data_IF_921788005618
#
_entry.id   IF_921788005618
#
_cell.length_a   1.000
_cell.length_b   1.000
_cell.length_c   1.000
_cell.angle_alpha   90.00
_cell.angle_beta   90.00
_cell.angle_gamma   90.00
#
_symmetry.space_group_name_H-M   'P 1'
#
loop_
_entity.id
_entity.type
_entity.pdbx_description
1 polymer ?
#
# COMPACT_ATOMS: atom_id res chain seq x y z
N UNK A 1 3.12 0.06 -1.46
CA UNK A 1 3.10 1.48 -1.27
C UNK A 1 2.74 1.64 0.29
N UNK A 2 3.59 2.11 1.03
CA UNK A 2 3.19 2.11 2.28
C UNK A 2 2.95 3.63 3.38
N UNK A 3 2.10 3.70 3.35
CA UNK A 3 1.90 4.92 4.46
C UNK A 3 1.35 5.17 5.37
N UNK A 4 1.88 6.26 6.22
CA UNK A 4 1.38 6.41 7.50
C UNK A 4 0.49 7.84 7.49
N UNK A 5 -0.70 8.00 8.41
CA UNK A 5 -1.11 9.27 8.17
C UNK A 5 -1.55 9.88 7.01
N UNK A 6 -1.38 11.14 6.65
CA UNK A 6 -1.75 11.74 5.58
C UNK A 6 -0.21 11.83 3.93
N UNK A 7 0.51 10.74 4.92
CA UNK A 7 1.45 10.27 3.68
C UNK A 7 0.85 9.26 2.41
N UNK A 8 -0.55 9.04 3.03
CA UNK A 8 -1.72 8.14 1.77
C UNK A 8 -1.61 9.72 0.59
N UNK A 9 -1.55 10.77 0.83
CA UNK A 9 -1.79 11.55 -0.42
C UNK A 9 -0.64 11.94 -1.46
N UNK A 10 0.79 11.49 -0.40
CA UNK A 10 1.52 11.38 -1.53
C UNK A 10 1.42 9.77 -2.92
N UNK A 11 0.76 8.90 -2.41
CA UNK A 11 0.45 7.86 -3.12
C UNK A 11 -1.02 8.00 -4.19
N UNK A 12 -1.65 8.55 -3.64
CA UNK A 12 -3.13 8.51 -4.61
C UNK A 12 -2.54 8.67 -5.78
N UNK A 13 -2.71 9.71 -6.39
CA UNK A 13 -2.16 9.93 -7.56
C UNK A 13 -1.35 9.37 -8.42
N UNK A 14 -0.12 8.33 -7.84
CA UNK A 14 0.67 7.11 -8.25
C UNK A 14 -0.45 6.60 -8.51
N UNK A 15 -1.02 6.10 -7.46
CA UNK A 15 -2.06 4.79 -7.24
C UNK A 15 -2.63 4.96 -8.75
N UNK A 16 -3.16 5.82 -9.06
CA UNK A 16 -4.66 6.30 -10.05
C UNK A 16 -3.81 5.96 -11.00
N UNK A 17 -2.49 6.66 -11.67
CA UNK A 17 -1.61 6.73 -13.02
C UNK A 17 -0.93 4.80 -13.06
N UNK A 18 -0.16 4.10 -12.04
CA UNK A 18 -0.39 2.62 -12.20
C UNK A 18 -1.37 1.75 -12.56
N UNK A 19 -2.83 2.21 -11.97
CA UNK A 19 -3.45 1.60 -12.38
C UNK A 19 -4.13 1.65 -13.75
N UNK A 20 -3.89 2.69 -13.88
CA UNK A 20 -4.85 3.57 -15.91
C UNK A 20 -3.66 2.89 -16.67
N UNK A 21 -2.30 2.76 -16.30
CA UNK A 21 -0.90 2.43 -17.34
C UNK A 21 -1.22 0.51 -17.53
N UNK A 22 -1.76 -0.02 -16.31
CA UNK A 22 -1.65 -1.06 -16.47
C UNK A 22 -3.07 -1.75 -17.28
N UNK A 23 -3.95 -0.96 -17.32
CA UNK A 23 -5.01 -1.55 -18.58
C UNK A 23 -4.78 -0.57 -19.67
N UNK A 24 -3.75 0.26 -19.75
CA UNK A 24 -3.45 0.96 -21.00
C UNK A 24 -2.51 -0.28 -21.80
N UNK A 25 -2.04 -1.34 -21.10
CA UNK A 25 -0.65 -2.08 -21.28
C UNK A 25 0.25 -1.51 -21.46
N UNK A 26 0.38 -0.31 -20.98
CA UNK A 26 1.74 0.44 -20.55
C UNK A 26 2.82 0.27 -20.19
N UNK A 27 2.65 -0.60 -18.95
CA UNK A 27 3.26 -1.22 -17.79
C UNK A 27 3.63 -2.55 -17.32
N UNK A 28 4.80 -3.09 -16.83
CA UNK A 28 4.74 -4.25 -16.37
C UNK A 28 4.52 -4.77 -15.40
N UNK A 29 3.39 -3.81 -14.48
CA UNK A 29 3.12 -3.94 -13.06
C UNK A 29 1.88 -5.21 -13.27
N UNK A 30 2.35 -6.07 -12.51
CA UNK A 30 1.38 -6.97 -12.24
C UNK A 30 0.34 -7.00 -10.88
N UNK A 31 0.95 -6.56 -10.22
CA UNK A 31 0.16 -6.13 -8.71
C UNK A 31 0.83 -4.97 -7.90
N UNK A 32 -0.36 -4.24 -7.32
CA UNK A 32 -0.54 -3.31 -6.57
C UNK A 32 -0.54 -4.00 -4.91
N UNK A 33 0.41 -3.64 -3.71
CA UNK A 33 -0.17 -3.66 -2.54
C UNK A 33 -0.47 -2.31 -2.37
N UNK A 34 -0.80 -1.59 -1.32
CA UNK A 34 -1.10 -0.30 -1.10
C UNK A 34 -1.17 -0.94 1.10
N UNK A 35 -0.46 -0.28 1.14
CA UNK A 35 -0.92 -0.38 2.91
C UNK A 35 -0.72 0.86 3.73
N UNK A 36 -1.97 0.73 4.40
CA UNK A 36 -1.79 2.59 4.99
C UNK A 36 -2.28 2.49 6.51
N UNK A 37 -1.32 3.02 7.22
CA UNK A 37 -1.34 3.13 8.80
C UNK A 37 -2.39 4.47 9.26
N UNK A 38 -3.35 4.60 9.79
CA UNK A 38 -3.93 5.70 10.23
C UNK A 38 -4.82 5.54 10.98
N UNK A 39 -5.23 7.17 12.29
CA UNK A 39 -6.05 7.34 13.04
C UNK A 39 -7.92 6.96 12.65
N UNK A 40 -7.49 7.58 11.76
CA UNK A 40 -9.27 7.59 11.24
C UNK A 40 -9.19 7.66 9.70
N UNK A 41 -10.11 6.98 9.13
CA UNK A 41 -10.49 7.56 7.88
C UNK A 41 -11.28 8.54 7.19
N UNK A 42 -10.38 9.92 6.58
CA UNK A 42 -11.13 10.79 6.17
C UNK A 42 -11.53 10.63 4.73
N UNK A 43 -13.03 11.58 4.49
CA UNK A 43 -13.42 10.87 3.47
C UNK A 43 -13.44 11.49 2.02
N UNK A 44 -11.66 12.35 2.41
CA UNK A 44 -11.91 12.53 0.68
C UNK A 44 -10.59 11.46 0.14
N UNK A 45 -9.83 10.46 1.63
CA UNK A 45 -9.53 9.49 1.16
C UNK A 45 -10.05 8.47 0.69
N UNK A 46 -11.06 8.40 1.22
CA UNK A 46 -12.02 7.59 1.43
C UNK A 46 -12.88 7.00 -0.33
N UNK A 47 -12.72 8.71 -1.16
CA UNK A 47 -13.57 8.35 -2.12
C UNK A 47 -12.49 8.31 -3.06
N UNK A 48 -11.60 8.48 -2.79
CA UNK A 48 -9.70 8.84 -4.03
C UNK A 48 -9.99 7.43 -4.00
N UNK A 49 -10.01 6.24 -2.72
CA UNK A 49 -9.48 4.52 -2.88
C UNK A 49 -10.62 4.12 -3.57
N UNK A 50 -12.23 4.43 -3.21
CA UNK A 50 -13.36 3.74 -4.18
C UNK A 50 -13.10 4.04 -5.68
N UNK A 51 -12.70 5.32 -6.29
CA UNK A 51 -12.15 5.48 -7.70
C UNK A 51 -11.49 4.55 -8.01
N UNK A 52 -10.21 4.45 -7.20
CA UNK A 52 -9.23 3.40 -7.53
C UNK A 52 -9.39 2.33 -7.79
N UNK A 53 -10.41 1.61 -6.55
CA UNK A 53 -10.64 0.47 -6.95
C UNK A 53 -11.97 0.26 -8.26
N UNK A 54 -12.56 1.78 -8.06
CA UNK A 54 -13.16 1.44 -9.62
C UNK A 54 -12.89 0.84 -10.58
N UNK A 55 -11.70 1.67 -11.08
CA UNK A 55 -11.07 1.88 -12.28
C UNK A 55 -10.32 0.27 -12.47
N UNK A 56 -9.59 -0.02 -11.24
CA UNK A 56 -9.25 -1.75 -11.30
C UNK A 56 -9.77 -2.43 -11.71
N UNK A 57 -11.03 -2.12 -11.21
CA UNK A 57 -12.23 -3.68 -12.46
C UNK A 57 -12.32 -3.29 -13.58
N UNK A 58 -11.97 -2.78 -14.64
CA UNK A 58 -12.46 -2.17 -15.85
C UNK A 58 -12.00 -3.70 -16.73
N UNK A 59 -11.14 -4.55 -16.55
CA UNK A 59 -10.44 -5.13 -17.40
C UNK A 59 -10.90 -6.62 -16.90
N UNK A 60 -11.27 -6.94 -15.27
CA UNK A 60 -11.25 -7.92 -14.85
C UNK A 60 -9.88 -8.76 -14.08
N UNK A 61 -8.56 -8.01 -14.45
CA UNK A 61 -7.57 -7.92 -14.00
C UNK A 61 -7.20 -7.32 -12.48
N UNK A 62 -7.35 -7.82 -11.76
CA UNK A 62 -7.49 -6.86 -10.44
C UNK A 62 -6.12 -7.18 -9.88
N UNK A 63 -5.08 -5.81 -10.12
CA UNK A 63 -3.79 -5.57 -9.50
C UNK A 63 -3.92 -5.34 -8.15
N UNK A 64 -4.90 -4.20 -8.05
CA UNK A 64 -4.76 -3.65 -6.27
C UNK A 64 -5.39 -4.46 -5.43
N UNK A 65 -4.41 -4.53 -4.36
CA UNK A 65 -4.93 -4.38 -2.94
C UNK A 65 -5.03 -3.31 -1.63
N UNK A 66 -5.99 -3.18 -1.12
CA UNK A 66 -5.34 -2.12 0.07
C UNK A 66 -5.55 -3.14 1.47
N UNK A 67 -4.61 -2.68 2.15
CA UNK A 67 -4.77 -3.15 3.33
C UNK A 67 -4.75 -1.86 4.18
N UNK A 68 -5.54 -1.35 5.04
CA UNK A 68 -5.90 -0.64 6.04
C UNK A 68 -5.16 -0.56 7.63
N UNK A 69 -4.71 -0.14 8.30
CA UNK A 69 -4.95 -0.43 9.70
C UNK A 69 -4.75 0.51 10.38
N UNK A 70 -5.87 0.45 11.58
CA UNK A 70 -6.10 1.46 12.49
C UNK A 70 -5.78 1.43 13.74
N UNK A 71 -5.46 2.48 14.42
CA UNK A 71 -5.54 3.09 15.69
C UNK A 71 -6.14 2.99 16.86
N UNK A 72 -7.62 2.98 15.72
CA UNK A 72 -8.55 3.77 16.54
C UNK A 72 -8.92 2.41 17.28
N UNK A 73 -9.68 2.40 18.71
CA UNK A 73 -10.68 1.30 18.99
C UNK A 73 -11.58 1.22 18.49
N UNK A 74 -12.40 2.49 17.94
CA UNK A 74 -14.09 1.65 17.59
C UNK A 74 -13.80 1.21 16.06
N UNK A 75 -12.88 0.58 15.91
CA UNK A 75 -13.19 0.10 14.36
C UNK A 75 -13.63 -1.59 14.77
N UNK A 76 -14.82 -2.00 13.91
CA UNK A 76 -15.23 -2.96 13.84
C UNK A 76 -14.77 -3.19 12.27
N UNK A 77 -13.91 -4.55 11.90
CA UNK A 77 -13.27 -4.80 11.24
C UNK A 77 -14.47 -5.23 9.55
N UNK A 78 -14.45 -3.63 8.74
CA UNK A 78 -15.56 -3.50 8.17
C UNK A 78 -14.95 -3.48 6.66
N UNK A 79 -15.54 -4.32 5.92
CA UNK A 79 -15.17 -4.20 4.39
C UNK A 79 -15.38 -3.22 3.62
N UNK A 80 -14.11 -2.38 3.17
CA UNK A 80 -14.57 -1.10 2.57
C UNK A 80 -14.28 -1.28 0.92
N UNK A 81 -15.64 -1.17 0.16
CA UNK A 81 -15.04 -1.68 -1.30
C UNK A 81 -15.56 -3.11 -1.15
N UNK A 82 -15.39 -3.40 -2.22
CA UNK A 82 -15.85 -5.03 -2.10
C UNK A 82 -14.12 -5.95 -2.13
N UNK A 83 -12.97 -5.34 -1.85
CA UNK A 83 -11.48 -5.60 -2.10
C UNK A 83 -10.54 -4.62 -1.19
N UNK A 84 -11.20 -4.14 -0.04
CA UNK A 84 -10.50 -4.17 0.80
C UNK A 84 -10.63 -4.12 2.32
N UNK A 85 -9.44 -4.29 2.96
CA UNK A 85 -9.87 -4.62 4.36
C UNK A 85 -9.36 -3.73 5.70
N UNK A 86 -10.03 -3.26 6.60
CA UNK A 86 -9.22 -2.79 7.38
C UNK A 86 -9.20 -3.45 8.96
N UNK A 87 -8.20 -3.57 9.66
CA UNK A 87 -7.43 -4.19 10.58
C UNK A 87 -7.05 -3.30 11.84
N UNK A 88 -7.50 -3.35 12.72
CA UNK A 88 -7.73 -3.37 14.28
C UNK A 88 -5.81 -3.23 14.01
N UNK A 89 -5.18 -2.35 15.07
CA UNK A 89 -3.58 -2.28 15.57
C UNK A 89 -2.98 -1.97 13.93
N UNK A 90 -1.65 -1.54 14.87
CA UNK A 90 -0.42 -1.24 14.01
C UNK A 90 -0.01 -2.38 12.76
N UNK A 91 0.38 -1.85 11.41
CA UNK A 91 0.67 -2.55 10.60
C UNK A 91 1.77 -3.81 10.93
N UNK A 92 1.91 -4.94 10.41
CA UNK A 92 2.27 -5.65 10.78
C UNK A 92 3.77 -6.14 10.19
N UNK A 93 4.58 -5.01 9.65
CA UNK A 93 5.71 -4.94 8.89
C UNK A 93 6.02 -6.02 8.35
N UNK A 94 6.99 -6.71 9.78
CA UNK A 94 7.57 -8.19 8.77
C UNK A 94 6.56 -9.20 8.34
N UNK A 95 5.42 -9.52 8.90
CA UNK A 95 4.46 -10.41 8.61
C UNK A 95 3.76 -9.97 6.69
N UNK A 96 4.00 -8.73 6.57
CA UNK A 96 3.46 -7.92 5.37
C UNK A 96 4.51 -8.45 4.36
N UNK A 97 5.92 -8.35 4.72
CA UNK A 97 6.70 -8.35 4.06
C UNK A 97 7.31 -10.04 3.70
N UNK A 98 6.93 -10.69 4.77
CA UNK A 98 6.93 -12.42 4.44
C UNK A 98 5.63 -12.96 3.37
N UNK A 99 4.55 -12.55 3.47
CA UNK A 99 3.88 -12.65 2.62
C UNK A 99 4.17 -12.30 1.66
N UNK A 100 4.27 -10.85 1.69
CA UNK A 100 4.90 -10.26 0.20
C UNK A 100 6.20 -11.33 -0.90
N UNK A 101 6.73 -11.59 -0.14
CA UNK A 101 7.87 -12.26 -0.70
C UNK A 101 7.33 -13.24 -1.15
N UNK A 102 6.64 -14.05 -0.43
CA UNK A 102 6.32 -15.80 -0.53
C UNK A 102 5.05 -15.94 -1.53
N UNK A 103 4.05 -14.69 -1.76
CA UNK A 103 3.29 -14.78 -3.11
C UNK A 103 3.94 -14.07 -4.33
N UNK A 104 5.17 -13.85 -4.42
CA UNK A 104 6.62 -13.06 -5.05
C UNK A 104 6.26 -14.04 -6.00
N UNK A 105 5.92 -13.91 -7.63
CA UNK A 105 6.75 -15.01 -8.71
C UNK A 105 7.93 -15.03 -8.63
N UNK A 106 9.06 -15.75 -8.91
CA UNK A 106 10.18 -16.16 -9.09
C UNK A 106 10.56 -15.29 -9.99
N UNK A 107 12.37 -14.81 -9.53
CA UNK A 107 12.60 -13.53 -10.03
C UNK A 107 12.39 -12.11 -10.61
N UNK A 108 10.75 -11.47 -9.71
CA UNK A 108 10.11 -10.38 -10.15
C UNK A 108 10.97 -9.65 -9.30
N UNK A 109 11.00 -8.21 -9.44
CA UNK A 109 11.48 -6.89 -8.26
C UNK A 109 10.15 -6.49 -8.03
N UNK A 110 10.54 -6.26 -6.65
CA UNK A 110 9.39 -4.93 -5.73
C UNK A 110 9.84 -4.14 -5.88
N UNK A 111 9.29 -3.06 -5.79
CA UNK A 111 9.42 -1.86 -5.64
C UNK A 111 8.34 -1.08 -4.31
N UNK A 112 9.16 -0.45 -3.40
CA UNK A 112 8.06 -0.43 -2.28
C UNK A 112 8.26 0.94 -2.34
N UNK A 113 7.46 1.50 -2.68
CA UNK A 113 7.19 3.30 -2.12
C UNK A 113 6.90 3.98 -0.60
N UNK A 114 7.59 4.64 -0.28
CA UNK A 114 7.17 5.05 1.28
C UNK A 114 6.56 6.04 1.66
N UNK A 115 5.57 6.58 2.28
CA UNK A 115 5.21 7.86 2.97
C UNK A 115 5.16 7.74 4.31
N UNK A 116 6.00 7.84 5.39
CA UNK A 116 5.47 7.77 6.39
C UNK A 116 6.19 8.72 7.32
N UNK A 117 5.89 8.37 8.48
CA UNK A 117 6.43 9.37 10.15
C UNK A 117 7.97 8.10 10.01
N UNK A 118 8.65 9.28 10.71
CA UNK A 118 10.36 8.93 10.63
C UNK A 118 10.36 7.80 11.67
N UNK A 119 9.13 7.50 13.15
CA UNK A 119 9.89 6.47 13.54
C UNK A 119 9.00 5.25 12.93
N UNK A 120 8.19 5.03 11.92
CA UNK A 120 7.77 4.04 10.77
C UNK A 120 8.82 3.88 9.74
N UNK A 121 9.68 4.95 9.68
CA UNK A 121 10.84 4.67 8.52
C UNK A 121 11.94 4.03 9.26
N UNK A 122 12.15 4.65 10.45
CA UNK A 122 13.18 3.72 11.56
C UNK A 122 12.65 2.30 11.36
N UNK A 123 11.65 1.83 12.16
CA UNK A 123 11.13 0.26 11.83
C UNK A 123 11.71 -0.44 10.83
N UNK A 124 10.89 0.32 9.11
CA UNK A 124 11.07 -0.38 8.19
C UNK A 124 12.58 -0.48 8.06
N UNK A 125 13.20 0.53 8.14
CA UNK A 125 15.28 0.18 7.28
C UNK A 125 15.60 -0.47 8.26
N UNK A 126 15.29 -0.97 9.53
CA UNK A 126 16.22 -1.91 10.64
C UNK A 126 15.54 -3.23 10.19
N UNK A 127 13.99 -3.31 9.90
CA UNK A 127 13.96 -4.64 9.35
C UNK A 127 14.04 -5.00 8.08
N UNK A 128 14.46 -4.14 7.09
CA UNK A 128 14.68 -4.66 5.54
C UNK A 128 16.23 -4.57 5.96
N UNK A 129 17.04 -4.26 6.92
CA UNK A 129 18.34 -4.96 7.03
C UNK A 129 18.45 -6.26 7.19
N UNK A 130 17.22 -7.12 7.67
CA UNK A 130 17.11 -8.46 7.92
C UNK A 130 17.14 -9.12 6.09
N UNK A 131 16.64 -8.39 5.23
CA UNK A 131 16.31 -8.81 3.96
C UNK A 131 17.21 -8.31 3.12
N UNK A 132 18.48 -8.76 2.88
CA UNK A 132 19.27 -7.75 2.38
C UNK A 132 19.25 -8.62 0.60
N UNK A 133 19.04 -10.10 0.70
CA UNK A 133 18.73 -10.35 -0.83
C UNK A 133 17.48 -10.19 -1.11
N UNK A 134 16.38 -9.39 -0.98
CA UNK A 134 15.09 -9.65 -1.43
C UNK A 134 14.83 -9.44 -2.45
N UNK A 135 15.35 -8.95 -3.24
CA UNK A 135 15.14 -7.64 -4.88
C UNK A 135 14.15 -6.53 -4.84
N UNK A 136 14.06 -5.94 -3.62
CA UNK A 136 12.92 -4.85 -3.07
C UNK A 136 13.81 -3.76 -3.52
N UNK A 137 13.32 -2.87 -3.91
CA UNK A 137 13.99 -1.48 -4.06
C UNK A 137 13.16 -0.43 -3.29
N UNK A 138 13.63 0.25 -1.64
CA UNK A 138 13.44 1.11 -1.29
C UNK A 138 12.98 2.62 -1.83
N UNK A 139 11.96 2.79 -2.17
CA UNK A 139 11.60 4.17 -2.76
C UNK A 139 10.84 5.42 -2.32
N UNK A 140 11.15 6.65 -1.38
CA UNK A 140 10.92 7.25 -0.47
C UNK A 140 9.92 8.45 -1.55
N UNK A 141 8.58 8.71 -1.40
CA UNK A 141 7.61 10.06 -2.20
C UNK A 141 8.20 11.24 -1.26
N UNK A 142 8.69 12.05 -1.86
CA UNK A 142 8.52 13.67 -2.11
C UNK A 142 8.30 14.12 -0.23
N UNK A 143 6.93 13.72 -0.14
CA UNK A 143 6.25 14.03 0.88
C UNK A 143 6.17 13.15 1.87
N UNK A 144 6.54 13.55 2.76
CA UNK A 144 6.71 12.09 4.59
C UNK A 144 5.66 13.41 5.72
N UNK A 145 4.77 12.41 5.72
CA UNK A 145 4.28 12.90 7.57
C UNK A 145 5.23 13.11 8.49
N UNK A 146 4.83 13.96 9.01
CA UNK A 146 5.41 14.28 10.69
C UNK A 146 5.35 12.95 11.39
#
# INVERSE_FOLDING_TARGET
MLATGFGIAAHLPYLQKLIHNHHSHKSPIRRIHLIWQMKQLGIAAQQLLNEALAEDKLDGDYILRISMYSESEDIYETSFGSRSTVYRGKIPLRTILQTELAERRPKSRTVMSVSANGAFQDELIALMREFPRSNIDLAHTEYQPL
#
